data_IF_427510781582
#
_entry.id   IF_427510781582
#
_cell.length_a   1.000
_cell.length_b   1.000
_cell.length_c   1.000
_cell.angle_alpha   90.00
_cell.angle_beta   90.00
_cell.angle_gamma   90.00
#
_symmetry.space_group_name_H-M   'P 1'
#
loop_
_entity.id
_entity.type
_entity.pdbx_description
1 polymer ?
#
# COMPACT_ATOMS: atom_id res chain seq x y z
N UNK A 1 -1.21 32.28 -7.06
CA UNK A 1 -2.01 31.19 -6.47
C UNK A 1 -2.59 30.66 -7.19
N UNK A 2 -3.40 30.98 -8.04
CA UNK A 2 -4.24 29.68 -8.93
C UNK A 2 -3.28 28.43 -9.66
N UNK A 3 -2.45 29.26 -10.45
CA UNK A 3 -1.07 28.13 -10.68
C UNK A 3 -0.69 27.47 -9.93
N UNK A 4 -0.03 27.79 -8.46
CA UNK A 4 0.49 27.09 -7.56
C UNK A 4 -0.73 25.44 -6.95
N UNK A 5 -2.22 26.00 -7.33
CA UNK A 5 -2.85 25.44 -6.91
C UNK A 5 -3.12 24.20 -7.81
N UNK A 6 -3.23 24.29 -9.22
CA UNK A 6 -3.12 23.20 -10.39
C UNK A 6 -2.05 22.75 -10.04
N UNK A 7 -0.40 23.37 -9.36
CA UNK A 7 0.38 22.64 -10.23
C UNK A 7 0.60 21.52 -8.86
N UNK A 8 -0.21 21.80 -7.57
CA UNK A 8 -0.20 20.91 -6.18
C UNK A 8 -1.23 19.78 -6.93
N UNK A 9 -2.59 20.02 -7.20
CA UNK A 9 -3.28 19.15 -7.69
C UNK A 9 -3.11 18.09 -8.63
N UNK A 10 -2.17 18.76 -9.52
CA UNK A 10 -1.62 17.65 -10.69
C UNK A 10 -0.68 16.88 -9.91
N UNK A 11 0.47 17.28 -9.02
CA UNK A 11 1.40 17.04 -8.36
C UNK A 11 1.00 15.72 -6.98
N UNK A 12 -0.02 15.96 -6.91
CA UNK A 12 -1.06 15.05 -5.74
C UNK A 12 -1.66 13.66 -6.57
N UNK A 13 -2.39 13.84 -8.13
CA UNK A 13 -2.89 12.95 -9.18
C UNK A 13 -1.77 11.83 -9.16
N UNK A 14 -0.53 12.93 -9.35
CA UNK A 14 0.66 12.19 -10.03
C UNK A 14 0.98 11.20 -9.07
N UNK A 15 1.24 11.73 -7.60
CA UNK A 15 1.71 10.56 -6.86
C UNK A 15 0.39 9.70 -6.29
N UNK A 16 -0.49 9.79 -6.62
CA UNK A 16 -1.60 8.75 -5.98
C UNK A 16 -1.25 7.46 -7.11
N UNK A 17 -1.10 8.05 -8.38
CA UNK A 17 -1.63 7.00 -9.23
C UNK A 17 -0.05 6.40 -9.46
N UNK A 18 0.59 6.80 -9.10
CA UNK A 18 2.28 6.21 -9.00
C UNK A 18 2.61 5.09 -7.74
N UNK A 19 1.56 5.42 -6.94
CA UNK A 19 1.86 4.99 -5.32
C UNK A 19 1.09 3.75 -5.61
N UNK A 20 -0.23 3.59 -5.98
CA UNK A 20 -1.19 2.54 -6.26
C UNK A 20 -0.32 1.86 -7.20
N UNK A 21 0.10 2.36 -8.50
CA UNK A 21 0.46 1.07 -9.02
C UNK A 21 1.89 0.57 -8.90
N UNK A 22 2.89 1.41 -8.13
CA UNK A 22 3.62 0.53 -7.34
C UNK A 22 3.37 -0.86 -6.28
N UNK A 23 2.03 -0.44 -5.53
CA UNK A 23 1.77 -1.85 -5.02
C UNK A 23 1.00 -2.82 -5.60
N UNK A 24 0.43 -2.22 -7.28
CA UNK A 24 0.11 -3.16 -8.24
C UNK A 24 1.26 -3.70 -8.55
N UNK A 25 2.44 -3.27 -8.50
CA UNK A 25 3.50 -3.94 -9.31
C UNK A 25 4.20 -4.74 -8.17
N UNK A 26 4.35 -4.38 -6.77
CA UNK A 26 4.86 -5.39 -5.64
C UNK A 26 4.45 -6.80 -6.02
N UNK A 27 3.20 -6.74 -5.95
CA UNK A 27 2.35 -8.02 -6.19
C UNK A 27 2.72 -8.65 -7.15
N UNK A 28 2.63 -8.16 -8.34
CA UNK A 28 3.31 -8.79 -9.78
C UNK A 28 4.28 -9.00 -9.27
N UNK A 29 5.73 -8.40 -8.77
CA UNK A 29 6.83 -8.74 -9.01
C UNK A 29 7.31 -9.59 -7.93
N UNK A 30 6.07 -10.05 -6.44
CA UNK A 30 6.27 -10.92 -5.90
C UNK A 30 6.23 -12.24 -6.12
N UNK A 31 4.90 -12.48 -6.61
CA UNK A 31 4.45 -13.43 -7.94
C UNK A 31 5.56 -14.02 -9.21
N UNK A 32 6.31 -13.34 -9.34
CA UNK A 32 7.22 -13.54 -10.03
C UNK A 32 6.76 -13.05 -11.91
N UNK A 33 5.97 -12.20 -11.39
CA UNK A 33 5.84 -11.45 -13.04
C UNK A 33 7.24 -10.31 -13.33
N UNK A 34 7.57 -10.05 -14.65
CA UNK A 34 8.13 -9.19 -14.88
C UNK A 34 7.10 -7.21 -14.72
N UNK A 35 8.18 -6.21 -14.36
CA UNK A 35 7.38 -5.20 -14.67
C UNK A 35 8.08 -4.08 -15.29
N UNK A 36 8.01 -3.04 -16.06
CA UNK A 36 8.97 -2.57 -17.08
C UNK A 36 8.02 -1.04 -16.70
N UNK A 37 9.14 0.39 -16.68
CA UNK A 37 8.97 1.46 -16.27
C UNK A 37 7.59 1.91 -16.28
N UNK A 38 6.80 1.53 -18.05
CA UNK A 38 5.63 2.14 -18.12
C UNK A 38 4.37 1.41 -17.17
N UNK A 39 4.47 0.32 -16.61
CA UNK A 39 3.50 -0.17 -15.57
C UNK A 39 2.95 0.79 -14.65
N UNK A 40 4.28 1.47 -13.72
CA UNK A 40 3.76 2.42 -12.84
C UNK A 40 2.83 3.77 -13.51
N UNK A 41 2.92 3.69 -14.59
CA UNK A 41 1.53 5.35 -15.10
C UNK A 41 0.15 4.11 -15.67
N UNK A 42 0.14 2.93 -15.66
CA UNK A 42 -1.22 2.34 -15.90
C UNK A 42 -2.64 3.06 -15.18
N UNK A 43 -3.37 3.15 -15.58
CA UNK A 43 -4.99 3.93 -15.33
C UNK A 43 -6.02 2.77 -15.19
N UNK A 44 -5.69 1.77 -15.79
CA UNK A 44 -6.50 0.40 -15.96
C UNK A 44 -6.91 -0.29 -14.31
N UNK A 45 -7.68 -0.09 -13.94
CA UNK A 45 -8.61 -1.07 -12.75
C UNK A 45 -7.88 -0.09 -11.34
N UNK A 46 -7.93 0.94 -11.84
CA UNK A 46 -7.53 1.73 -10.41
C UNK A 46 -8.76 2.54 -9.64
N UNK A 47 -10.05 2.40 -10.04
CA UNK A 47 -11.35 2.31 -9.43
C UNK A 47 -11.60 2.10 -8.63
N UNK A 48 -11.03 0.70 -7.80
CA UNK A 48 -11.83 0.28 -6.76
C UNK A 48 -9.99 0.73 -5.85
N UNK A 49 -9.07 0.74 -5.98
CA UNK A 49 -7.64 0.91 -5.39
C UNK A 49 -7.99 2.43 -5.16
N UNK A 50 -8.33 4.04 -5.65
CA UNK A 50 -8.65 4.56 -5.16
C UNK A 50 -9.81 4.76 -4.15
N UNK A 51 -10.54 4.41 -4.54
CA UNK A 51 -12.18 4.13 -3.33
C UNK A 51 -11.73 3.82 -1.81
N UNK A 52 -10.88 2.66 -2.30
CA UNK A 52 -10.36 1.78 -1.27
C UNK A 52 -9.01 2.80 0.20
N UNK A 53 -8.21 4.14 -0.57
CA UNK A 53 -7.49 5.03 -0.47
C UNK A 53 -8.43 6.06 0.05
N UNK A 54 -9.42 6.24 -0.37
CA UNK A 54 -10.27 6.92 0.44
C UNK A 54 -11.14 7.18 1.48
N UNK A 55 -11.49 5.31 1.52
CA UNK A 55 -12.12 5.05 2.92
C UNK A 55 -10.68 5.14 3.99
N UNK A 56 -9.51 4.63 3.66
CA UNK A 56 -8.54 4.68 4.80
C UNK A 56 -8.26 6.07 4.82
N UNK A 57 -8.08 7.21 4.29
CA UNK A 57 -7.72 7.91 4.26
C UNK A 57 -8.73 8.47 5.00
N UNK A 58 -10.20 8.70 4.94
CA UNK A 58 -11.64 8.91 6.42
C UNK A 58 -11.19 8.51 7.38
N UNK A 59 -10.89 6.99 7.38
CA UNK A 59 -11.11 6.21 8.91
C UNK A 59 -9.51 7.00 9.42
N UNK A 60 -8.20 6.84 8.77
CA UNK A 60 -7.34 7.61 9.23
C UNK A 60 -7.73 9.17 9.99
N UNK A 61 -8.10 10.04 9.41
CA UNK A 61 -9.04 11.61 9.39
C UNK A 61 -9.36 11.41 11.02
N UNK A 62 -10.32 10.21 10.56
CA UNK A 62 -11.12 10.15 12.00
C UNK A 62 -10.55 9.12 13.30
N UNK A 63 -9.76 8.24 12.73
CA UNK A 63 -8.94 8.07 13.87
C UNK A 63 -7.61 9.47 14.69
N UNK A 64 -7.08 9.97 13.88
CA UNK A 64 -6.90 11.08 14.34
C UNK A 64 -7.45 12.01 15.42
N UNK A 65 -8.71 12.12 15.63
CA UNK A 65 -9.32 12.58 16.93
C UNK A 65 -8.72 12.15 18.06
N UNK A 66 -8.49 10.73 18.01
CA UNK A 66 -8.00 10.14 18.89
C UNK A 66 -6.01 10.05 18.90
N UNK A 67 -5.43 10.09 19.99
CA UNK A 67 -3.89 10.28 20.16
C UNK A 67 -3.11 9.01 19.25
N UNK A 68 -3.83 7.77 18.91
CA UNK A 68 -3.04 6.88 18.23
C UNK A 68 -3.90 5.97 17.30
N UNK A 69 -5.51 6.39 16.87
CA UNK A 69 -6.41 5.77 16.34
C UNK A 69 -5.63 5.77 14.55
N UNK A 70 -4.73 7.17 14.17
CA UNK A 70 -4.66 7.01 12.89
C UNK A 70 -3.65 5.78 13.03
N UNK A 71 -2.60 5.93 13.58
CA UNK A 71 -1.67 4.81 14.04
C UNK A 71 -2.36 3.11 13.64
N UNK A 72 -3.18 2.89 14.46
CA UNK A 72 -4.32 2.15 14.73
C UNK A 72 -4.77 1.07 13.42
N UNK A 73 -5.57 2.37 12.58
CA UNK A 73 -5.63 2.26 10.99
C UNK A 73 -4.73 1.81 9.94
N UNK A 74 -3.48 2.55 10.62
CA UNK A 74 -2.56 2.31 9.49
C UNK A 74 -1.88 0.60 9.65
N UNK A 75 -1.90 0.50 10.96
CA UNK A 75 -1.56 -1.17 11.48
C UNK A 75 -2.51 -2.42 10.84
N UNK A 76 -3.64 -1.95 11.22
CA UNK A 76 -4.98 -2.85 10.66
C UNK A 76 -5.32 -2.75 8.73
N UNK A 77 -5.19 -1.23 8.59
CA UNK A 77 -5.43 -1.76 6.94
C UNK A 77 -4.14 -1.34 5.97
N UNK A 78 -2.71 -1.87 6.88
CA UNK A 78 -1.16 -1.72 6.12
C UNK A 78 -1.70 -2.69 4.85
N UNK A 79 -2.16 -4.00 4.78
CA UNK A 79 -2.40 -4.72 3.58
C UNK A 79 -3.71 -4.11 2.43
N UNK A 80 -4.04 -3.08 2.58
CA UNK A 80 -5.17 -2.89 1.74
C UNK A 80 -5.02 -2.34 0.40
N UNK A 81 -3.55 -1.45 -0.04
CA UNK A 81 -3.14 -1.02 -0.83
C UNK A 81 -2.73 -2.54 -2.05
N UNK A 82 -2.07 -3.83 -1.12
CA UNK A 82 -1.65 -4.57 -2.16
C UNK A 82 -2.98 -5.53 -2.30
N UNK A 83 -3.87 -5.52 -1.21
CA UNK A 83 -5.10 -6.77 -1.50
C UNK A 83 -6.26 -5.99 -2.96
N UNK A 84 -5.95 -4.67 -2.77
CA UNK A 84 -6.65 -4.09 -4.23
C UNK A 84 -6.27 -4.73 -5.34
N UNK A 85 -4.91 -4.96 -5.32
CA UNK A 85 -4.47 -5.75 -6.77
C UNK A 85 -4.45 -7.26 -6.70
N UNK A 86 -4.44 -7.91 -5.90
CA UNK A 86 -4.25 -9.29 -5.52
C UNK A 86 -5.50 -9.80 -6.38
N UNK A 87 -6.65 -9.73 -6.38
CA UNK A 87 -7.62 -9.64 -6.84
C UNK A 87 -8.17 -9.05 -8.11
N UNK A 88 -8.64 -9.58 -9.06
CA UNK A 88 -9.24 -9.06 -10.56
C UNK A 88 -10.60 -8.12 -10.40
N UNK A 89 -10.98 -8.38 -9.24
CA UNK A 89 -12.71 -8.28 -9.17
C UNK A 89 -13.27 -7.46 -8.02
N UNK A 90 -12.03 -6.79 -7.09
CA UNK A 90 -12.29 -6.83 -5.86
C UNK A 90 -13.23 -5.46 -5.65
N UNK A 91 -13.58 -5.80 -4.74
CA UNK A 91 -14.86 -4.43 -4.50
C UNK A 91 -14.15 -4.17 -3.03
N UNK A 92 -14.34 -2.74 -2.94
CA UNK A 92 -13.59 -1.98 -1.55
C UNK A 92 -14.31 -2.50 -0.65
N UNK A 93 -15.37 -3.29 0.38
CA UNK A 93 -15.55 -4.10 1.25
C UNK A 93 -14.86 -5.52 1.29
N UNK A 94 -14.86 -6.04 -0.01
CA UNK A 94 -13.73 -7.19 -0.25
C UNK A 94 -12.53 -6.91 -0.06
N UNK A 95 -11.89 -5.77 -0.17
CA UNK A 95 -10.46 -5.57 -0.23
C UNK A 95 -10.22 -5.50 1.69
N UNK A 96 -10.65 -4.23 2.38
CA UNK A 96 -10.77 -3.94 3.33
C UNK A 96 -10.94 -4.97 4.75
N UNK A 97 -11.84 -5.71 3.96
CA UNK A 97 -12.38 -7.39 4.68
C UNK A 97 -11.20 -8.25 5.07
N UNK A 98 -10.65 -8.53 3.13
CA UNK A 98 -9.50 -9.72 3.26
C UNK A 98 -7.84 -8.51 3.89
N UNK A 99 -8.05 -7.52 4.01
CA UNK A 99 -6.58 -6.98 4.68
C UNK A 99 -6.82 -6.83 6.04
N UNK A 100 -8.38 -6.96 6.77
CA UNK A 100 -8.31 -7.49 8.33
C UNK A 100 -8.35 -8.87 7.98
N UNK A 101 -9.07 -10.15 7.46
CA UNK A 101 -8.28 -10.95 8.00
C UNK A 101 -7.19 -11.75 7.77
N UNK A 102 -6.55 -10.83 6.95
CA UNK A 102 -4.90 -10.99 7.34
C UNK A 102 -4.09 -10.46 8.42
N UNK A 103 -4.75 -9.62 8.47
CA UNK A 103 -4.13 -9.02 10.16
C UNK A 103 -4.78 -9.66 11.18
N UNK A 104 -5.60 -10.17 11.50
CA UNK A 104 -6.61 -10.66 12.65
C UNK A 104 -6.10 -12.18 12.63
N UNK A 105 -5.62 -12.93 11.40
CA UNK A 105 -4.96 -14.03 11.76
C UNK A 105 -3.46 -13.72 11.80
N UNK A 106 -2.98 -12.60 11.84
CA UNK A 106 -1.23 -12.63 12.19
C UNK A 106 -0.88 -11.10 12.95
N UNK A 107 -1.49 -11.52 13.97
CA UNK A 107 -1.38 -9.91 14.21
C UNK A 107 -0.12 -9.50 14.84
N UNK A 108 0.63 -10.53 15.73
CA UNK A 108 1.76 -10.88 16.07
C UNK A 108 3.22 -10.34 14.81
N UNK A 109 2.74 -10.97 13.51
CA UNK A 109 3.88 -10.68 12.44
C UNK A 109 3.37 -9.68 11.75
N UNK A 110 2.05 -9.18 11.62
CA UNK A 110 1.91 -7.88 10.97
C UNK A 110 2.22 -6.61 11.84
N UNK A 111 2.25 -6.78 13.62
CA UNK A 111 2.31 -5.39 13.88
C UNK A 111 4.37 -5.56 13.75
N UNK A 112 4.83 -6.80 14.18
CA UNK A 112 5.78 -6.45 13.46
C UNK A 112 6.57 -5.87 12.37
N UNK A 113 6.17 -6.28 11.77
CA UNK A 113 5.87 -6.27 9.98
C UNK A 113 5.67 -4.73 9.85
N UNK A 114 4.86 -4.14 10.49
CA UNK A 114 4.18 -2.55 10.55
C UNK A 114 5.41 -1.77 10.90
N UNK A 115 5.65 -2.05 12.75
CA UNK A 115 7.26 -1.71 13.07
C UNK A 115 8.33 -1.41 12.00
N UNK A 116 9.20 -2.55 11.66
CA UNK A 116 9.99 -2.59 10.66
C UNK A 116 9.97 -1.83 9.91
N UNK A 117 8.29 -1.66 8.73
CA UNK A 117 8.46 -0.72 7.52
C UNK A 117 8.30 0.47 7.73
N UNK A 118 8.11 0.72 8.91
CA UNK A 118 7.69 2.27 9.80
C UNK A 118 9.17 2.72 10.23
N UNK A 119 10.08 1.98 11.21
CA UNK A 119 11.45 1.82 11.07
C UNK A 119 12.76 2.18 9.89
N UNK A 120 12.31 1.57 8.76
CA UNK A 120 12.63 1.31 7.80
C UNK A 120 12.63 2.60 6.89
N UNK A 121 11.12 3.14 6.85
CA UNK A 121 10.59 4.25 5.76
C UNK A 121 11.23 6.08 6.76
N UNK A 122 11.21 5.59 8.05
CA UNK A 122 11.79 6.80 9.19
C UNK A 122 13.27 6.80 8.94
N UNK A 123 14.09 5.67 8.70
CA UNK A 123 15.51 5.86 8.16
C UNK A 123 15.46 6.25 6.54
N UNK A 124 15.00 5.73 5.97
CA UNK A 124 14.52 6.42 4.74
C UNK A 124 14.27 7.74 4.69
N UNK A 125 14.03 8.15 5.51
CA UNK A 125 13.50 10.10 5.44
C UNK A 125 14.30 11.09 6.16
N UNK A 126 15.84 10.30 6.80
CA UNK A 126 17.10 10.65 7.14
C UNK A 126 17.90 10.83 5.86
N UNK A 127 17.78 10.29 4.89
CA UNK A 127 19.10 10.23 3.73
C UNK A 127 17.93 10.79 2.34
N UNK A 128 18.62 11.59 2.00
CA UNK A 128 18.13 12.69 0.32
C UNK A 128 17.27 11.91 0.06
N UNK A 129 17.70 10.43 -0.53
CA UNK A 129 17.25 9.54 -1.59
C UNK A 129 16.47 8.29 -1.28
N UNK A 130 16.88 8.66 0.11
CA UNK A 130 16.03 7.17 1.30
C UNK A 130 14.77 6.32 0.95
N UNK A 131 13.61 7.56 0.70
CA UNK A 131 12.04 7.17 0.75
C UNK A 131 11.95 6.85 -0.45
N UNK A 132 13.21 7.34 -1.79
CA UNK A 132 13.07 6.75 -3.16
C UNK A 132 12.78 5.08 -3.32
N UNK A 133 14.03 4.11 -2.25
CA UNK A 133 14.14 3.13 -2.03
C UNK A 133 13.56 2.24 -0.56
N UNK A 134 13.42 2.92 0.09
CA UNK A 134 12.59 2.19 1.03
C UNK A 134 10.82 2.24 0.92
N UNK A 135 10.05 3.01 0.41
CA UNK A 135 9.30 2.98 -0.27
C UNK A 135 8.70 1.68 -1.17
N UNK A 136 9.62 1.80 -1.97
CA UNK A 136 9.28 0.11 -2.83
C UNK A 136 9.65 -1.25 -1.99
N UNK A 137 10.64 -0.87 -1.32
CA UNK A 137 10.85 -2.38 -0.27
C UNK A 137 9.95 -2.57 0.51
N UNK A 138 9.13 -1.46 1.16
CA UNK A 138 7.67 -1.74 2.35
C UNK A 138 6.85 -2.23 1.67
N UNK A 139 6.61 -1.62 0.41
CA UNK A 139 5.61 -2.22 -0.87
C UNK A 139 5.71 -3.85 -0.84
N UNK A 140 6.88 -4.14 -1.44
CA UNK A 140 7.11 -5.39 -1.58
C UNK A 140 7.00 -6.29 -0.20
N UNK A 141 7.93 -5.89 1.12
CA UNK A 141 7.11 -6.73 1.99
C UNK A 141 6.08 -6.88 1.93
N UNK A 142 4.93 -5.83 2.31
CA UNK A 142 3.89 -6.02 2.29
C UNK A 142 3.05 -6.94 1.15
N UNK A 143 3.71 -7.23 0.28
CA UNK A 143 2.59 -7.67 -0.91
C UNK A 143 3.18 -9.22 -0.61
N UNK A 144 4.28 -9.59 -0.32
CA UNK A 144 5.02 -10.81 0.43
C UNK A 144 4.27 -11.06 1.49
N UNK A 145 4.23 -10.89 2.44
CA UNK A 145 2.97 -11.06 3.96
C UNK A 145 2.05 -11.13 3.32
N UNK A 146 1.04 -10.20 2.48
CA UNK A 146 0.04 -10.14 2.29
C UNK A 146 -0.57 -11.55 1.60
N UNK A 147 0.45 -11.51 0.57
CA UNK A 147 0.30 -13.01 -0.78
C UNK A 147 0.72 -14.33 -0.18
N UNK A 148 1.72 -14.27 1.18
CA UNK A 148 1.69 -15.43 2.29
C UNK A 148 0.22 -15.80 3.03
N UNK A 149 -0.14 -14.33 3.59
CA UNK A 149 -1.64 -14.52 4.70
C UNK A 149 -2.71 -15.37 3.90
N UNK A 150 -2.98 -14.80 2.59
CA UNK A 150 -3.96 -15.75 1.66
C UNK A 150 -3.50 -16.53 1.03
N UNK A 151 -2.54 -17.58 1.49
CA UNK A 151 -2.25 -18.63 0.27
C UNK A 151 -2.14 -18.23 -1.35
N UNK A 152 -1.68 -17.40 -1.83
CA UNK A 152 -1.59 -17.02 -3.00
C UNK A 152 -0.39 -17.39 -3.30
N UNK A 153 0.36 -17.93 -4.47
CA UNK A 153 1.35 -17.94 -5.77
C UNK A 153 2.48 -16.81 -5.11
N UNK A 154 3.68 -17.05 -4.64
CA UNK A 154 5.24 -16.71 -4.61
C UNK A 154 5.92 -16.80 -5.20
N UNK A 155 6.49 -16.18 -5.99
CA UNK A 155 7.92 -17.02 -6.34
C UNK A 155 8.63 -18.10 -5.34
N UNK A 156 9.18 -19.06 -5.85
CA UNK A 156 9.55 -19.98 -4.64
C UNK A 156 11.40 -19.08 -4.49
N UNK A 157 11.61 -18.99 -3.42
CA UNK A 157 13.43 -18.67 -3.20
C UNK A 157 14.25 -20.01 -3.77
N UNK A 158 14.97 -18.94 -4.90
CA UNK A 158 15.96 -19.58 -5.23
C UNK A 158 17.53 -19.57 -4.72
#
# INVERSE_FOLDING_TARGET
MIFLILATILFIVFCVIFQLNAARNAVQVVQGESITLRDFWRLDGLGTPILVSLVIFLLACLGALVAVGSIVVAVVFQFAYVAAFASRQATVGSVLGSSWEVFKNNVDQAILLFILCYLLNLAGGFVIIGMVVTAPVVLLAQAHAYLVGIQAPVKPRT
#
